data_IF_944616686719
#
_entry.id   IF_944616686719
#
_cell.length_a   1.000
_cell.length_b   1.000
_cell.length_c   1.000
_cell.angle_alpha   90.00
_cell.angle_beta   90.00
_cell.angle_gamma   90.00
#
_symmetry.space_group_name_H-M   'P 1'
#
loop_
_entity.id
_entity.type
_entity.pdbx_description
1 polymer ?
#
# COMPACT_ATOMS: atom_id res chain seq x y z
N UNK A 1 -0.31 16.33 4.27
CA UNK A 1 0.84 17.04 5.45
C UNK A 1 0.72 15.96 6.27
N UNK A 2 -0.84 15.58 6.75
CA UNK A 2 -1.19 14.67 8.00
C UNK A 2 -0.69 13.52 8.11
N UNK A 3 -0.46 12.95 6.90
CA UNK A 3 0.26 11.59 6.85
C UNK A 3 1.66 11.49 7.25
N UNK A 4 2.44 12.32 6.70
CA UNK A 4 3.76 13.31 7.21
C UNK A 4 4.04 13.06 8.05
N UNK A 5 3.14 13.56 8.83
CA UNK A 5 3.57 13.84 10.69
C UNK A 5 3.25 12.60 11.28
N UNK A 6 2.16 11.90 10.91
CA UNK A 6 1.97 10.48 11.19
C UNK A 6 2.81 9.71 11.33
N UNK A 7 3.31 9.29 10.01
CA UNK A 7 4.66 8.45 9.84
C UNK A 7 5.71 8.84 10.97
N UNK A 8 6.21 10.27 10.42
CA UNK A 8 7.09 10.80 11.90
C UNK A 8 6.93 10.44 13.27
N UNK A 9 5.47 10.62 13.46
CA UNK A 9 5.42 10.03 14.62
C UNK A 9 5.86 8.81 15.31
N UNK A 10 5.13 8.12 14.14
CA UNK A 10 5.21 6.30 14.64
C UNK A 10 6.66 5.62 14.71
N UNK A 11 7.52 6.37 14.05
CA UNK A 11 9.37 6.36 13.54
C UNK A 11 9.59 6.89 14.91
N UNK A 12 9.16 8.01 15.62
CA UNK A 12 9.75 8.20 16.67
C UNK A 12 9.51 7.24 18.01
N UNK A 13 8.19 6.54 18.07
CA UNK A 13 8.08 5.88 19.04
C UNK A 13 8.72 4.84 18.95
N UNK A 14 9.26 4.28 17.59
CA UNK A 14 9.69 2.50 17.27
C UNK A 14 8.85 1.86 16.89
N UNK A 15 7.40 1.94 16.80
CA UNK A 15 6.76 0.83 16.75
C UNK A 15 7.54 -0.34 15.99
N UNK A 16 6.90 -1.54 16.26
CA UNK A 16 6.88 -2.88 15.39
C UNK A 16 6.10 -2.88 14.66
N UNK A 17 4.83 -2.16 14.27
CA UNK A 17 3.85 -1.98 13.70
C UNK A 17 3.44 -0.86 13.04
N UNK A 18 3.26 -0.28 11.66
CA UNK A 18 2.46 0.84 11.43
C UNK A 18 1.88 0.50 10.48
N UNK A 19 0.47 1.73 10.68
CA UNK A 19 -0.29 1.13 10.02
C UNK A 19 -0.87 2.58 8.88
N UNK A 20 -0.96 2.72 8.10
CA UNK A 20 -1.35 4.06 7.19
C UNK A 20 -2.23 3.81 6.25
N UNK A 21 -3.09 4.98 6.03
CA UNK A 21 -4.12 5.06 5.68
C UNK A 21 -3.61 6.16 3.93
N UNK A 22 -4.16 5.94 2.76
CA UNK A 22 -3.71 6.27 1.90
C UNK A 22 -2.32 7.36 1.92
N UNK A 23 -1.16 6.56 2.27
CA UNK A 23 0.23 7.58 2.37
C UNK A 23 0.52 8.32 1.40
N UNK A 24 0.11 8.18 -0.10
CA UNK A 24 -0.16 9.42 -0.81
C UNK A 24 -0.75 10.62 -1.40
N UNK A 25 -2.06 10.14 -0.68
CA UNK A 25 -3.35 10.48 -1.09
C UNK A 25 -2.64 12.17 -1.05
N UNK A 26 -3.37 12.73 -2.20
CA UNK A 26 -3.19 14.53 -2.41
C UNK A 26 -1.81 14.97 -3.12
N UNK A 27 -1.19 14.25 -2.90
CA UNK A 27 0.15 14.41 -3.47
C UNK A 27 0.21 14.81 -4.19
N UNK A 28 1.57 15.55 -5.29
CA UNK A 28 2.22 15.09 -6.87
C UNK A 28 2.75 14.16 -6.72
N UNK A 29 3.21 13.95 -7.85
CA UNK A 29 3.71 12.63 -8.25
C UNK A 29 5.24 12.21 -8.06
N UNK A 30 6.06 13.68 -8.19
CA UNK A 30 7.43 13.48 -7.39
C UNK A 30 7.26 13.63 -6.45
N UNK A 31 6.08 13.84 -5.17
CA UNK A 31 6.24 13.72 -4.06
C UNK A 31 5.90 12.59 -3.67
N UNK A 32 5.34 11.83 -3.84
CA UNK A 32 4.97 10.42 -4.27
C UNK A 32 5.63 9.68 -3.99
N UNK A 33 6.59 9.97 -5.42
CA UNK A 33 7.75 8.80 -5.96
C UNK A 33 8.86 8.80 -4.38
N UNK A 34 9.14 9.75 -4.04
CA UNK A 34 10.30 10.52 -2.64
C UNK A 34 9.62 9.50 -1.48
N UNK A 35 8.39 9.95 -1.29
CA UNK A 35 7.33 9.60 0.10
C UNK A 35 7.57 7.95 -0.02
N UNK A 36 7.65 7.47 -1.14
CA UNK A 36 7.10 5.63 -1.56
C UNK A 36 8.74 5.02 -0.90
N UNK A 37 10.07 5.57 -1.82
CA UNK A 37 11.13 5.69 -1.88
C UNK A 37 10.97 5.58 -0.33
N UNK A 38 11.36 6.19 0.53
CA UNK A 38 11.68 7.40 1.99
C UNK A 38 10.70 5.42 2.86
N UNK A 39 9.82 5.82 2.69
CA UNK A 39 8.94 4.20 3.17
C UNK A 39 9.34 2.94 3.25
N UNK A 40 9.96 2.62 1.81
CA UNK A 40 10.77 1.45 1.50
C UNK A 40 11.87 1.59 2.15
N UNK A 41 12.66 2.41 2.07
CA UNK A 41 14.01 2.31 2.98
C UNK A 41 13.46 2.34 4.44
N UNK A 42 12.56 2.52 5.07
CA UNK A 42 12.77 2.90 6.12
C UNK A 42 11.84 1.29 7.19
N UNK A 43 11.03 0.94 6.15
CA UNK A 43 10.68 -0.43 6.29
C UNK A 43 11.38 -1.41 6.58
N UNK A 44 12.58 -1.64 5.16
CA UNK A 44 14.12 -2.46 5.62
C UNK A 44 15.37 -1.71 6.53
N UNK A 45 15.32 -0.49 7.09
CA UNK A 45 16.28 -0.46 7.85
C UNK A 45 15.82 -0.49 9.80
N UNK A 46 14.74 -0.53 9.42
CA UNK A 46 14.26 -0.26 11.24
C UNK A 46 13.32 -1.82 10.76
N UNK A 47 13.24 -2.84 10.04
CA UNK A 47 12.24 -3.75 10.36
C UNK A 47 10.87 -3.34 10.76
N UNK A 48 10.28 -2.66 9.94
CA UNK A 48 8.84 -2.43 10.33
C UNK A 48 7.78 -3.48 9.87
N UNK A 49 7.16 -3.95 10.28
CA UNK A 49 5.74 -4.29 9.87
C UNK A 49 5.13 -3.34 9.24
N UNK A 50 4.35 -3.23 8.48
CA UNK A 50 3.51 -2.03 7.65
C UNK A 50 2.00 -2.44 6.83
N UNK A 51 0.97 -1.58 7.59
CA UNK A 51 -0.20 -2.24 6.92
C UNK A 51 -0.55 -0.51 6.17
N UNK A 52 -0.71 -1.24 4.98
CA UNK A 52 -1.28 0.26 4.05
C UNK A 52 -2.39 0.26 3.72
N UNK A 53 -3.57 1.11 3.51
CA UNK A 53 -4.89 0.95 3.15
C UNK A 53 -4.56 1.92 1.86
N UNK A 54 -4.81 1.26 0.50
CA UNK A 54 -4.76 2.22 -0.64
C UNK A 54 -5.44 1.84 -1.70
N UNK A 55 -6.26 2.39 -3.02
CA UNK A 55 -6.79 1.81 -3.61
C UNK A 55 -5.83 2.21 -5.19
N UNK A 56 -5.02 2.09 -4.78
CA UNK A 56 -3.56 2.66 -5.83
C UNK A 56 -3.05 1.58 -6.36
N UNK A 57 -3.13 0.61 -6.93
CA UNK A 57 -2.48 -0.68 -7.45
C UNK A 57 -0.94 -0.63 -7.42
N UNK A 58 -0.58 0.91 -7.94
CA UNK A 58 0.78 0.46 -8.35
C UNK A 58 1.57 1.21 -7.22
N UNK A 59 1.07 1.62 -5.98
CA UNK A 59 1.32 1.63 -4.78
C UNK A 59 1.57 0.92 -4.08
N UNK A 60 0.30 -0.22 -4.49
CA UNK A 60 0.67 -1.26 -3.34
C UNK A 60 1.74 -2.41 -4.25
N UNK A 61 1.93 -2.34 -5.34
CA UNK A 61 2.77 -3.38 -6.22
C UNK A 61 4.31 -2.83 -5.48
N UNK A 62 4.26 -1.81 -5.50
CA UNK A 62 5.87 -0.95 -5.24
C UNK A 62 6.19 -1.69 -3.98
N UNK A 63 4.83 -1.44 -2.69
CA UNK A 63 5.49 -1.64 -1.07
C UNK A 63 5.07 -2.68 -0.49
N UNK A 64 4.19 -3.01 -1.37
CA UNK A 64 3.57 -4.58 -0.69
C UNK A 64 3.93 -5.87 -0.81
N UNK A 65 4.42 -6.66 0.07
CA UNK A 65 4.49 -8.07 0.12
C UNK A 65 3.54 -9.01 -0.45
N UNK A 66 2.58 -8.75 0.39
CA UNK A 66 1.06 -9.22 -0.18
C UNK A 66 -0.06 -8.00 0.36
N UNK A 67 -1.29 -8.61 -0.89
CA UNK A 67 -2.67 -7.82 -0.86
C UNK A 67 -3.84 -8.74 0.14
N UNK A 68 -4.46 -7.70 0.06
CA UNK A 68 -5.91 -8.16 0.94
C UNK A 68 -6.93 -6.90 -0.13
N UNK A 69 -7.44 -8.34 -0.74
CA UNK A 69 -8.81 -6.81 -1.29
C UNK A 69 -9.56 -7.43 -0.72
N UNK A 70 -10.23 -6.23 -0.27
CA UNK A 70 -11.48 -6.05 0.38
C UNK A 70 -12.83 -5.33 0.01
N UNK A 71 -13.59 -6.00 -0.17
CA UNK A 71 -15.83 -5.16 -0.16
C UNK A 71 -16.52 -5.57 0.93
N UNK A 72 -17.18 -4.54 0.94
CA UNK A 72 -18.28 -4.40 2.00
C UNK A 72 -17.72 -4.98 3.10
N UNK A 73 -16.62 -4.46 4.08
CA UNK A 73 -15.61 -4.90 4.91
C UNK A 73 -15.30 -6.46 4.88
N UNK A 74 -15.39 -6.80 3.64
CA UNK A 74 -15.13 -8.62 4.22
C UNK A 74 -13.77 -8.82 3.16
N UNK A 75 -12.75 -9.86 3.46
CA UNK A 75 -11.71 -10.07 2.34
C UNK A 75 -12.14 -10.96 1.98
N UNK A 76 -12.42 -10.78 0.18
CA UNK A 76 -12.89 -11.58 -0.96
C UNK A 76 -11.55 -12.16 -1.42
N UNK A 77 -10.20 -11.59 -1.28
CA UNK A 77 -8.63 -12.00 -1.87
C UNK A 77 -7.71 -11.80 -1.09
N UNK A 78 -6.86 -12.93 -0.98
CA UNK A 78 -5.55 -12.39 -0.28
C UNK A 78 -4.59 -13.36 -1.12
N UNK A 79 -2.93 -13.05 -1.01
CA UNK A 79 -2.10 -13.76 -1.29
C UNK A 79 -1.03 -12.99 -1.57
N UNK A 80 0.06 -13.30 -2.22
CA UNK A 80 1.78 -12.13 -2.57
C UNK A 80 1.18 -11.45 -3.83
N UNK A 81 1.65 -10.22 -3.14
CA UNK A 81 1.09 -9.04 -4.50
C UNK A 81 1.03 -8.92 -5.96
N UNK A 82 1.96 -9.69 -6.40
CA UNK A 82 2.33 -10.42 -8.12
C UNK A 82 1.35 -11.10 -8.08
N UNK A 83 1.10 -12.06 -7.52
CA UNK A 83 0.09 -13.10 -7.98
C UNK A 83 -1.24 -12.49 -7.78
N UNK A 84 -1.96 -11.98 -6.93
CA UNK A 84 -3.17 -10.95 -6.41
C UNK A 84 -3.36 -10.22 -8.03
N UNK A 85 -2.08 -9.53 -8.55
CA UNK A 85 -2.19 -8.27 -9.23
C UNK A 85 -1.94 -9.34 -10.53
N UNK A 86 -1.33 -9.96 -10.62
CA UNK A 86 -0.93 -10.80 -12.67
C UNK A 86 -2.01 -11.81 -12.42
N UNK A 87 -2.52 -12.16 -11.57
CA UNK A 87 -3.46 -13.83 -11.95
C UNK A 87 -4.44 -13.44 -10.47
N UNK A 88 -5.52 -12.36 -10.75
CA UNK A 88 -6.47 -12.19 -9.56
C UNK A 88 -7.78 -13.20 -9.83
N UNK A 89 -7.81 -14.25 -9.03
CA UNK A 89 -9.13 -14.99 -8.88
C UNK A 89 -10.28 -14.28 -8.82
N UNK A 90 -10.88 -13.63 -7.29
CA UNK A 90 -11.80 -13.11 -7.65
C UNK A 90 -12.51 -12.26 -8.44
N UNK A 91 -13.81 -12.31 -9.38
CA UNK A 91 -14.26 -11.34 -9.90
C UNK A 91 -14.16 -9.85 -10.04
N UNK A 92 -14.33 -9.52 -8.25
CA UNK A 92 -14.17 -8.19 -8.16
C UNK A 92 -12.75 -7.42 -8.13
N UNK A 93 -12.03 -8.78 -7.88
CA UNK A 93 -10.18 -7.98 -8.31
C UNK A 93 -9.56 -8.66 -9.90
N UNK A 94 -10.08 -9.11 -10.50
CA UNK A 94 -10.06 -9.35 -11.86
C UNK A 94 -10.27 -7.75 -12.46
N UNK A 95 -11.28 -6.94 -11.61
CA UNK A 95 -12.48 -5.47 -12.35
C UNK A 95 -11.64 -4.90 -11.71
N UNK A 96 -10.85 -4.69 -10.70
CA UNK A 96 -10.26 -3.48 -10.43
C UNK A 96 -8.84 -3.39 -10.94
N UNK A 97 -8.09 -4.66 -11.32
CA UNK A 97 -6.94 -4.63 -12.41
C UNK A 97 -6.90 -4.38 -13.89
N UNK A 98 -8.35 -4.84 -14.12
CA UNK A 98 -8.46 -4.70 -15.70
C UNK A 98 -8.84 -2.95 -15.68
N UNK A 99 -8.75 -2.06 -14.57
CA UNK A 99 -9.86 -0.49 -14.69
C UNK A 99 -8.58 -0.14 -14.82
N UNK A 100 -7.42 -0.26 -14.11
CA UNK A 100 -5.89 0.61 -13.71
C UNK A 100 -5.43 0.01 -15.37
N UNK A 101 -5.17 -1.19 -16.20
CA UNK A 101 -4.59 -1.29 -17.31
C UNK A 101 -5.11 -0.69 -18.54
N UNK A 102 -6.61 -0.42 -18.06
CA UNK A 102 -7.30 0.38 -19.53
C UNK A 102 -6.83 1.99 -19.37
N UNK A 103 -6.42 2.44 -18.41
CA UNK A 103 -6.10 3.63 -18.25
C UNK A 103 -4.21 3.95 -18.58
#
# INVERSE_FOLDING_TARGET
MQQRLQIARNLVTHPKLVFMDEPTGGLDVSVQARLLDLLRNLVVEMQLAVVIVTHDLGVARLLAHRLLVMKEGQVIESGLTDRVLDDPHHPYTQLLVSSVLQN
#
